data_IF_036659502556
#
_entry.id   IF_036659502556
#
_cell.length_a   1.000
_cell.length_b   1.000
_cell.length_c   1.000
_cell.angle_alpha   90.00
_cell.angle_beta   90.00
_cell.angle_gamma   90.00
#
_symmetry.space_group_name_H-M   'P 1'
#
loop_
_entity.id
_entity.type
_entity.pdbx_description
1 polymer ?
#
# COMPACT_ATOMS: atom_id res chain seq x y z
N UNK A 1 22.49 -2.25 2.99
CA UNK A 1 22.68 -1.42 2.36
C UNK A 1 21.73 -0.19 2.06
N UNK A 2 22.06 0.80 1.88
CA UNK A 2 20.73 1.66 1.56
C UNK A 2 20.94 2.64 0.04
N UNK A 3 20.44 2.45 -1.25
CA UNK A 3 20.78 2.98 -2.78
C UNK A 3 19.66 3.87 -3.01
N UNK A 4 19.77 4.88 -3.01
CA UNK A 4 18.74 5.88 -3.97
C UNK A 4 18.87 5.57 -5.48
N UNK A 5 17.19 5.11 -5.60
CA UNK A 5 17.47 5.25 -7.29
C UNK A 5 16.09 6.65 -7.93
N UNK A 6 16.47 6.84 -8.79
CA UNK A 6 15.33 7.81 -9.27
C UNK A 6 14.58 6.59 -10.02
N UNK A 7 13.74 6.51 -10.66
CA UNK A 7 12.75 5.66 -11.59
C UNK A 7 11.44 5.66 -10.76
N UNK A 8 10.62 4.42 -11.75
CA UNK A 8 9.44 4.35 -11.29
C UNK A 8 9.29 3.13 -10.14
N UNK A 9 8.69 3.18 -9.10
CA UNK A 9 8.94 2.18 -8.04
C UNK A 9 8.05 0.65 -8.64
N UNK A 10 6.97 0.63 -9.19
CA UNK A 10 5.99 -0.57 -9.98
C UNK A 10 7.39 -1.20 -10.83
N UNK A 11 8.44 -0.69 -10.84
CA UNK A 11 9.35 -1.54 -11.39
C UNK A 11 11.00 -1.79 -11.43
N UNK A 12 10.80 -1.70 -9.77
CA UNK A 12 11.35 -1.97 -9.04
C UNK A 12 12.08 -3.60 -8.83
N UNK A 13 12.85 -4.49 -8.86
CA UNK A 13 13.08 -5.76 -8.96
C UNK A 13 12.94 -6.17 -7.62
N UNK A 14 12.10 -5.62 -6.76
CA UNK A 14 12.26 -5.56 -5.26
C UNK A 14 11.51 -7.03 -5.27
N UNK A 15 11.51 -7.62 -3.83
CA UNK A 15 10.16 -8.83 -3.99
C UNK A 15 9.17 -7.86 -2.93
N UNK A 16 9.05 -6.64 -2.42
CA UNK A 16 7.88 -6.65 -1.78
C UNK A 16 8.37 -4.65 -1.97
N UNK A 17 7.20 -4.19 -2.20
CA UNK A 17 6.88 -2.72 -2.58
C UNK A 17 5.87 -2.13 -1.20
N UNK A 18 6.53 -1.00 -1.00
CA UNK A 18 6.10 -0.13 0.57
C UNK A 18 4.77 0.72 -0.30
N UNK A 19 3.50 0.82 -0.04
CA UNK A 19 2.35 1.68 -0.77
C UNK A 19 2.40 2.80 0.86
N UNK A 20 2.15 4.06 0.70
CA UNK A 20 1.90 4.54 1.37
C UNK A 20 0.58 5.07 1.47
N UNK A 21 -0.32 4.69 2.55
CA UNK A 21 -1.54 4.65 2.82
C UNK A 21 -1.83 5.29 4.29
N UNK A 22 -3.44 6.14 3.78
CA UNK A 22 -3.87 6.92 5.30
C UNK A 22 -4.56 5.27 6.02
N UNK A 23 -5.56 6.23 6.98
CA UNK A 23 -5.97 5.96 8.07
C UNK A 23 -7.89 5.22 7.77
N UNK A 24 -8.07 6.00 7.11
CA UNK A 24 -9.51 6.07 6.56
C UNK A 24 -10.43 5.34 4.70
N UNK A 25 -9.02 4.17 4.79
CA UNK A 25 -9.54 3.48 4.00
C UNK A 25 -10.04 4.13 2.42
N UNK A 26 -8.99 4.86 2.18
CA UNK A 26 -9.09 6.20 1.07
C UNK A 26 -7.66 5.96 0.30
N UNK A 27 -7.42 5.47 -1.23
CA UNK A 27 -6.56 5.73 -1.65
C UNK A 27 -6.53 6.12 -3.39
N UNK A 28 -6.84 7.82 -3.46
CA UNK A 28 -6.90 8.42 -4.01
C UNK A 28 -6.54 9.65 -5.09
N UNK A 29 -5.18 9.96 -4.35
CA UNK A 29 -4.11 10.19 -5.32
C UNK A 29 -2.27 9.63 -5.24
N UNK A 30 -1.44 10.18 -6.05
CA UNK A 30 0.03 10.14 -6.01
C UNK A 30 0.04 8.47 -5.81
N UNK A 31 1.55 8.03 -5.15
CA UNK A 31 1.46 6.40 -5.41
C UNK A 31 0.43 5.20 -5.03
N UNK A 32 -0.15 5.93 -3.69
CA UNK A 32 -1.57 5.28 -3.26
C UNK A 32 -2.49 4.57 -4.41
N UNK A 33 -2.57 5.73 -4.97
CA UNK A 33 -3.85 5.82 -6.60
C UNK A 33 -3.17 4.66 -7.38
N UNK A 34 -2.13 4.96 -7.88
CA UNK A 34 -1.69 3.65 -8.52
C UNK A 34 -1.52 2.30 -8.31
N UNK A 35 -0.96 2.38 -6.71
CA UNK A 35 -1.17 0.92 -6.08
C UNK A 35 -2.72 0.29 -6.36
N UNK A 36 -3.69 1.33 -6.24
CA UNK A 36 -5.17 0.48 -6.39
C UNK A 36 -5.79 0.49 -7.70
N UNK A 37 -4.93 1.04 -8.85
CA UNK A 37 -5.05 0.80 -10.21
C UNK A 37 -4.60 -0.74 -10.47
N UNK A 38 -3.48 -0.52 -9.84
CA UNK A 38 -2.65 -2.00 -10.60
C UNK A 38 -3.10 -3.13 -9.49
N UNK A 39 -3.67 -3.03 -8.67
CA UNK A 39 -3.79 -4.20 -7.58
C UNK A 39 -4.75 -3.59 -7.20
N UNK A 40 -6.08 -3.95 -7.49
CA UNK A 40 -7.32 -3.45 -6.96
C UNK A 40 -7.80 -5.18 -5.96
N UNK A 41 -7.71 -5.97 -5.78
CA UNK A 41 -8.01 -6.71 -5.31
C UNK A 41 -7.11 -6.51 -3.44
N UNK A 42 -6.04 -5.87 -3.47
CA UNK A 42 -5.16 -5.55 -2.24
C UNK A 42 -5.73 -4.16 -2.33
N UNK A 43 -6.21 -3.81 -2.76
CA UNK A 43 -6.95 -2.04 -2.08
C UNK A 43 -8.29 -2.92 -1.60
N UNK A 44 -9.35 -3.41 -1.72
CA UNK A 44 -10.52 -4.85 -1.31
C UNK A 44 -9.85 -4.82 0.02
N UNK A 45 -8.61 -5.57 0.12
CA UNK A 45 -8.35 -5.89 1.35
C UNK A 45 -7.92 -4.94 2.24
N UNK A 46 -7.60 -4.26 2.17
CA UNK A 46 -6.70 -2.72 2.34
C UNK A 46 -7.92 -2.17 3.21
N UNK A 47 -9.46 -2.00 2.44
CA UNK A 47 -10.92 -1.19 2.92
C UNK A 47 -11.29 -1.84 4.11
N UNK A 48 -11.14 -3.22 3.81
CA UNK A 48 -11.75 -4.25 4.78
C UNK A 48 -11.55 -4.05 6.22
N UNK A 49 -10.15 -4.20 6.14
CA UNK A 49 -9.44 -3.70 7.26
C UNK A 49 -9.76 -2.50 8.10
N UNK A 50 -9.82 -1.35 7.29
CA UNK A 50 -9.90 -0.17 7.63
C UNK A 50 -11.04 0.06 8.02
N UNK A 51 -12.27 -0.73 7.48
CA UNK A 51 -13.75 -0.61 7.62
C UNK A 51 -14.07 -1.36 9.19
N UNK A 52 -13.71 -2.86 9.07
CA UNK A 52 -13.58 -3.39 10.70
C UNK A 52 -12.80 -2.90 11.90
N UNK A 53 -12.41 -1.41 11.57
CA UNK A 53 -11.76 -0.68 13.22
C UNK A 53 -10.94 -1.39 13.21
N UNK A 54 -10.06 -2.45 12.65
CA UNK A 54 -9.12 -3.14 13.16
C UNK A 54 -7.71 -2.72 12.83
N UNK A 55 -7.83 -1.41 11.57
CA UNK A 55 -6.52 -1.13 11.07
C UNK A 55 -5.92 0.21 11.72
N UNK A 56 -6.50 1.07 12.46
CA UNK A 56 -5.84 1.88 13.35
C UNK A 56 -6.40 2.69 14.12
N UNK A 57 -6.32 1.82 15.24
CA UNK A 57 -6.18 1.59 16.77
C UNK A 57 -4.89 3.06 16.96
N UNK A 58 -4.16 3.07 16.15
CA UNK A 58 -2.40 3.15 16.49
C UNK A 58 -1.53 3.35 15.38
N UNK A 59 -0.96 4.23 14.87
CA UNK A 59 -0.10 4.47 14.09
C UNK A 59 1.19 4.00 13.96
N UNK A 60 1.99 3.34 13.04
CA UNK A 60 3.08 2.86 12.83
C UNK A 60 2.85 0.73 13.05
N UNK A 61 1.96 0.79 12.70
CA UNK A 61 2.06 -0.96 11.91
C UNK A 61 2.03 -1.18 10.85
N UNK A 62 2.18 -2.11 10.33
CA UNK A 62 2.16 -2.45 8.95
C UNK A 62 1.54 -4.06 8.17
N UNK A 63 1.02 -4.16 7.09
CA UNK A 63 0.39 -5.26 6.59
C UNK A 63 0.80 -5.21 4.86
N UNK A 64 1.13 -6.99 5.37
CA UNK A 64 1.77 -7.37 4.20
C UNK A 64 0.49 -7.66 3.44
N UNK A 65 0.28 -7.36 2.07
CA UNK A 65 -0.65 -8.18 1.48
C UNK A 65 0.34 -8.59 0.04
N UNK A 66 -0.49 -9.44 -0.23
CA UNK A 66 0.13 -10.61 -1.23
C UNK A 66 -0.42 -10.31 -2.74
N UNK A 67 0.03 -10.01 -3.55
CA UNK A 67 -0.42 -9.74 -4.89
C UNK A 67 0.37 -10.81 -6.14
N UNK A 68 -1.32 -11.34 -6.32
CA UNK A 68 -0.64 -12.32 -7.18
C UNK A 68 -0.14 -11.47 -8.76
#
# INVERSE_FOLDING_TARGET
MITYVKGNIFESPAKVLVNTVNTVGVMGKGVALEFKRRYPDMFESYKKICEAKQLFKNIGQLFLIIVR
#
